data_IF_374295962221
#
_entry.id   IF_374295962221
#
_cell.length_a   1.000
_cell.length_b   1.000
_cell.length_c   1.000
_cell.angle_alpha   90.00
_cell.angle_beta   90.00
_cell.angle_gamma   90.00
#
_symmetry.space_group_name_H-M   'P 1'
#
loop_
_entity.id
_entity.type
_entity.pdbx_description
1 polymer ?
#
# COMPACT_ATOMS: atom_id res chain seq x y z
N UNK A 1 23.10 62.89 42.40
CA UNK A 1 21.76 62.31 43.56
C UNK A 1 20.77 61.21 42.68
N UNK A 2 20.96 60.15 42.63
CA UNK A 2 19.93 59.31 41.88
C UNK A 2 18.77 59.15 41.60
N UNK A 3 18.21 59.57 40.02
CA UNK A 3 16.90 59.88 39.73
C UNK A 3 16.04 58.70 40.54
N UNK A 4 15.45 59.21 40.74
CA UNK A 4 14.01 57.97 41.56
C UNK A 4 13.06 57.43 40.35
N UNK A 5 13.61 56.34 40.05
CA UNK A 5 12.55 55.35 39.22
C UNK A 5 10.86 55.26 39.83
N UNK A 6 10.10 56.04 39.22
CA UNK A 6 8.47 55.77 39.68
C UNK A 6 8.28 54.26 39.42
N UNK A 7 7.56 53.64 40.30
CA UNK A 7 7.49 52.39 40.34
C UNK A 7 5.65 51.66 40.05
N UNK A 8 5.21 52.94 39.60
CA UNK A 8 3.97 52.49 39.03
C UNK A 8 4.32 52.36 36.87
N UNK A 9 4.10 51.48 36.55
CA UNK A 9 4.77 51.04 35.29
C UNK A 9 3.47 52.43 34.89
N UNK A 10 3.62 52.81 33.66
CA UNK A 10 2.67 54.16 33.06
C UNK A 10 2.01 53.29 32.24
N UNK A 11 0.82 53.70 31.68
CA UNK A 11 -0.83 53.59 31.44
C UNK A 11 0.20 53.47 29.91
N UNK A 12 0.88 53.84 29.39
CA UNK A 12 1.37 53.99 28.12
C UNK A 12 2.59 53.06 28.05
N UNK A 13 3.54 52.24 29.09
CA UNK A 13 4.26 51.28 28.93
C UNK A 13 3.19 50.41 28.92
N UNK A 14 2.13 49.81 29.64
CA UNK A 14 1.45 48.60 29.73
C UNK A 14 0.79 48.52 27.91
N UNK A 15 -0.08 49.76 27.71
CA UNK A 15 0.19 49.70 26.04
C UNK A 15 1.36 49.28 25.26
N UNK A 16 2.54 49.71 25.38
CA UNK A 16 3.02 49.82 24.52
C UNK A 16 3.73 47.99 24.40
N UNK A 17 3.94 47.94 25.85
CA UNK A 17 3.95 46.03 26.15
C UNK A 17 3.31 44.91 25.18
N UNK A 18 1.88 45.58 25.56
CA UNK A 18 0.29 44.58 24.92
C UNK A 18 0.93 44.86 23.60
N UNK A 19 0.66 45.67 23.14
CA UNK A 19 0.79 46.03 21.54
C UNK A 19 2.08 45.20 20.83
N UNK A 20 2.98 45.22 21.68
CA UNK A 20 4.10 44.22 20.99
C UNK A 20 4.05 43.13 21.12
N UNK A 21 3.11 42.48 22.43
CA UNK A 21 3.13 41.36 22.38
C UNK A 21 1.78 41.02 21.34
N UNK A 22 1.00 41.74 21.39
CA UNK A 22 -0.15 41.49 20.14
C UNK A 22 0.35 41.09 18.68
N UNK A 23 1.76 42.43 18.45
CA UNK A 23 2.29 41.68 16.93
C UNK A 23 2.99 40.78 17.05
N UNK A 24 3.79 40.35 18.18
CA UNK A 24 4.78 38.93 18.01
C UNK A 24 3.67 37.74 17.99
N UNK A 25 2.93 37.19 18.94
CA UNK A 25 2.21 36.28 19.00
C UNK A 25 1.25 35.29 17.51
N UNK A 26 1.26 36.78 16.81
CA UNK A 26 0.53 35.73 15.50
C UNK A 26 1.75 35.71 14.71
N UNK A 27 3.23 36.58 14.62
CA UNK A 27 3.67 36.35 13.31
C UNK A 27 4.87 35.16 13.82
N UNK A 28 4.64 34.88 15.59
CA UNK A 28 5.58 33.84 15.82
C UNK A 28 4.67 32.20 15.62
N UNK A 29 3.16 32.55 16.06
CA UNK A 29 2.33 31.64 16.09
C UNK A 29 1.70 30.82 14.70
N UNK A 30 1.99 31.95 14.06
CA UNK A 30 1.00 31.23 12.35
C UNK A 30 2.18 30.31 11.53
N UNK A 31 3.05 30.57 11.39
CA UNK A 31 4.35 29.63 11.19
C UNK A 31 4.14 28.41 11.56
N UNK A 32 4.37 28.06 13.31
CA UNK A 32 4.25 26.76 13.89
C UNK A 32 2.74 26.66 13.42
N UNK A 33 1.79 26.67 13.63
CA UNK A 33 0.74 26.46 13.07
C UNK A 33 0.41 25.88 11.64
N UNK A 34 0.91 26.62 10.63
CA UNK A 34 1.32 25.99 9.46
C UNK A 34 2.25 25.09 9.27
N UNK A 35 2.91 24.82 9.72
CA UNK A 35 4.21 24.03 10.03
C UNK A 35 3.39 22.84 10.08
N UNK A 36 2.61 22.10 10.72
CA UNK A 36 1.87 21.04 11.31
C UNK A 36 0.96 20.82 10.58
N UNK A 37 0.34 21.45 9.66
CA UNK A 37 -0.34 21.48 8.58
C UNK A 37 0.76 21.32 7.21
N UNK A 38 1.36 21.46 6.88
CA UNK A 38 2.78 20.93 5.90
C UNK A 38 3.54 20.07 5.75
N UNK A 39 3.29 19.43 7.13
CA UNK A 39 3.70 17.49 6.70
C UNK A 39 2.77 17.38 5.85
N UNK A 40 3.43 17.23 4.48
CA UNK A 40 2.63 17.03 3.63
C UNK A 40 2.43 15.07 3.79
N UNK A 41 1.85 14.65 3.91
CA UNK A 41 1.25 13.11 3.97
C UNK A 41 1.45 12.83 2.58
N UNK A 42 2.44 12.02 2.52
CA UNK A 42 3.11 11.41 1.01
C UNK A 42 1.54 10.92 -0.19
N UNK A 43 1.85 10.89 -1.26
CA UNK A 43 1.18 9.93 -2.12
C UNK A 43 1.83 9.44 -2.56
N UNK A 44 1.32 7.46 -2.81
CA UNK A 44 2.42 6.87 -3.27
C UNK A 44 1.12 6.13 -3.95
N UNK A 45 1.65 5.10 -5.00
CA UNK A 45 0.80 4.34 -6.04
C UNK A 45 0.37 3.16 -5.42
N UNK A 46 -0.89 3.50 -5.69
CA UNK A 46 -1.81 1.66 -4.91
C UNK A 46 -2.25 1.00 -6.06
N UNK A 47 -2.54 -0.44 -6.22
CA UNK A 47 -3.89 -1.00 -6.99
C UNK A 47 -5.08 -1.18 -6.09
N UNK A 48 -6.11 -1.00 -6.98
CA UNK A 48 -7.47 -1.01 -6.16
C UNK A 48 -7.42 -2.88 -6.54
N UNK A 49 -7.34 -3.71 -5.76
CA UNK A 49 -8.02 -4.87 -5.72
C UNK A 49 -9.17 -5.41 -6.34
N UNK A 50 -9.83 -4.34 -5.67
CA UNK A 50 -11.50 -4.75 -6.77
C UNK A 50 -11.83 -3.98 -8.07
N UNK A 51 -10.84 -3.09 -8.42
CA UNK A 51 -10.78 -2.78 -9.74
C UNK A 51 -10.13 -3.62 -10.59
N UNK A 52 -8.98 -4.55 -10.32
CA UNK A 52 -7.99 -5.11 -10.80
C UNK A 52 -8.99 -6.22 -11.51
N UNK A 53 -8.77 -6.54 -12.77
CA UNK A 53 -9.02 -7.63 -13.49
C UNK A 53 -7.49 -8.49 -13.94
N UNK A 54 -6.45 -8.82 -13.00
CA UNK A 54 -5.77 -9.60 -13.51
C UNK A 54 -5.03 -9.78 -14.42
N UNK A 55 -4.54 -8.48 -15.66
CA UNK A 55 -4.58 -8.85 -16.65
C UNK A 55 -3.11 -9.30 -16.78
N UNK A 56 -1.86 -9.24 -15.79
CA UNK A 56 -0.20 -9.20 -16.06
C UNK A 56 0.36 -8.17 -16.16
N UNK A 57 -0.23 -7.47 -16.84
CA UNK A 57 0.76 -6.23 -17.37
C UNK A 57 1.78 -5.05 -16.08
N UNK A 58 1.27 -5.84 -14.86
CA UNK A 58 1.80 -5.32 -13.86
C UNK A 58 3.19 -5.99 -14.00
N UNK A 59 3.95 -6.99 -14.20
CA UNK A 59 5.17 -7.61 -14.48
C UNK A 59 6.27 -6.77 -15.79
N UNK A 60 5.26 -6.57 -16.48
CA UNK A 60 6.62 -5.82 -17.90
C UNK A 60 6.02 -3.90 -17.72
N UNK A 61 5.33 -3.30 -17.07
CA UNK A 61 4.97 -2.13 -16.86
C UNK A 61 6.31 -1.33 -16.06
N UNK A 62 6.17 -2.13 -15.01
CA UNK A 62 7.02 -1.53 -13.94
C UNK A 62 8.58 -1.13 -14.64
N UNK A 63 8.99 -0.11 -13.93
CA UNK A 63 10.30 -0.26 -14.18
C UNK A 63 11.19 -0.97 -13.51
N UNK A 64 11.27 -1.28 -12.63
CA UNK A 64 11.92 -2.24 -11.39
C UNK A 64 12.13 -3.34 -12.26
N UNK A 65 12.60 -4.11 -12.23
CA UNK A 65 13.00 -5.64 -12.17
C UNK A 65 13.19 -6.80 -11.27
N UNK A 66 12.73 -7.81 -10.78
CA UNK A 66 11.29 -7.54 -10.95
C UNK A 66 10.22 -6.90 -10.32
N UNK A 67 9.34 -6.72 -10.97
CA UNK A 67 8.50 -5.08 -11.03
C UNK A 67 7.75 -5.47 -9.01
N UNK A 68 7.81 -4.12 -8.42
CA UNK A 68 7.38 -3.98 -7.71
C UNK A 68 6.06 -4.17 -6.96
N UNK A 69 4.85 -4.37 -7.93
CA UNK A 69 3.56 -4.79 -7.71
C UNK A 69 4.24 -6.39 -7.86
N UNK A 70 3.25 -7.29 -6.44
CA UNK A 70 3.12 -8.66 -5.96
C UNK A 70 2.18 -9.05 -5.81
N UNK A 71 2.02 -10.20 -5.75
CA UNK A 71 0.58 -11.02 -5.47
C UNK A 71 0.94 -10.83 -3.72
N UNK A 72 -0.29 -10.74 -2.56
CA UNK A 72 -0.46 -10.84 -1.89
C UNK A 72 -1.64 -11.69 -1.38
N UNK A 73 -1.37 -11.91 0.00
CA UNK A 73 -2.82 -13.27 0.05
C UNK A 73 -3.35 -12.66 1.52
N UNK A 74 -4.61 -12.84 1.41
CA UNK A 74 -5.70 -12.49 2.41
C UNK A 74 -5.75 -13.81 3.17
N UNK A 75 -5.19 -13.94 4.42
CA UNK A 75 -5.32 -15.11 4.91
C UNK A 75 -6.89 -15.75 5.36
N UNK A 76 -7.67 -14.12 6.21
CA UNK A 76 -8.90 -14.05 6.42
C UNK A 76 -10.15 -14.22 5.32
N UNK A 77 -9.44 -14.53 4.18
CA UNK A 77 -10.24 -14.34 2.96
C UNK A 77 -10.30 -15.90 2.54
N UNK A 78 -9.16 -16.45 2.64
CA UNK A 78 -8.71 -18.03 1.74
C UNK A 78 -9.30 -19.03 2.57
N UNK A 79 -9.72 -19.77 1.23
CA UNK A 79 -10.39 -21.49 1.93
C UNK A 79 -9.76 -22.40 2.07
N UNK A 80 -8.33 -22.22 1.90
CA UNK A 80 -7.33 -22.97 2.29
C UNK A 80 -7.36 -24.72 1.61
N UNK A 81 -7.97 -24.08 0.29
CA UNK A 81 -8.29 -25.39 -0.70
C UNK A 81 -6.76 -26.65 -1.10
N UNK A 82 -7.62 -27.85 -0.74
CA UNK A 82 -6.28 -28.78 -1.69
C UNK A 82 -6.36 -28.42 -2.93
N UNK A 83 -7.26 -28.43 -3.64
CA UNK A 83 -7.89 -27.83 -5.01
C UNK A 83 -7.74 -26.58 -5.25
N UNK A 84 -6.92 -25.71 -5.24
CA UNK A 84 -6.45 -24.11 -5.18
C UNK A 84 -6.22 -23.89 -7.18
N UNK A 85 -7.45 -23.13 -7.08
CA UNK A 85 -7.42 -22.48 -8.69
C UNK A 85 -5.97 -21.44 -8.53
N UNK A 86 -5.47 -20.73 -7.43
CA UNK A 86 -4.35 -19.72 -7.61
C UNK A 86 -3.25 -20.39 -7.76
N UNK A 87 -3.00 -21.53 -7.30
CA UNK A 87 -1.72 -22.34 -7.08
C UNK A 87 -1.63 -23.54 -8.10
N UNK A 88 -2.68 -24.37 -8.84
CA UNK A 88 -2.54 -25.85 -9.69
C UNK A 88 -2.95 -24.58 -11.33
N UNK A 89 -2.13 -25.21 -12.24
CA UNK A 89 -2.66 -24.91 -13.34
C UNK A 89 -4.18 -25.10 -13.72
N UNK A 90 -4.57 -24.53 -14.54
CA UNK A 90 -5.96 -25.13 -15.51
C UNK A 90 -5.67 -26.38 -16.12
N UNK A 91 -6.14 -27.51 -15.60
CA UNK A 91 -5.96 -28.96 -16.34
C UNK A 91 -4.95 -30.06 -15.93
N UNK A 92 -4.61 -29.42 -14.37
CA UNK A 92 -3.59 -30.33 -14.05
C UNK A 92 -4.35 -31.59 -13.85
N UNK A 93 -3.68 -32.78 -14.04
CA UNK A 93 -4.55 -34.17 -14.05
C UNK A 93 -4.21 -34.88 -12.29
N UNK A 94 -3.24 -33.92 -11.64
CA UNK A 94 -3.27 -34.46 -10.27
C UNK A 94 -2.89 -33.34 -9.55
N UNK A 95 -3.48 -33.10 -7.88
CA UNK A 95 -3.01 -31.85 -6.92
C UNK A 95 -1.20 -32.70 -6.48
N UNK A 96 -0.41 -31.56 -6.40
CA UNK A 96 1.00 -32.08 -5.79
C UNK A 96 1.53 -30.16 -6.66
N UNK A 97 2.85 -30.89 -5.63
CA UNK A 97 3.70 -29.38 -5.74
C UNK A 97 4.77 -29.36 -7.06
N UNK A 98 4.53 -30.35 -7.81
CA UNK A 98 5.72 -30.71 -9.10
C UNK A 98 5.04 -29.47 -9.63
N UNK A 99 6.40 -28.89 -10.55
CA UNK A 99 6.61 -27.44 -10.96
C UNK A 99 5.68 -27.94 -12.23
N UNK A 100 5.55 -28.20 -12.83
CA UNK A 100 4.46 -28.12 -13.96
C UNK A 100 2.89 -28.40 -13.59
N UNK A 101 2.68 -28.80 -12.37
CA UNK A 101 1.22 -28.24 -12.15
C UNK A 101 1.08 -26.94 -11.72
N UNK A 102 2.30 -26.22 -11.08
CA UNK A 102 2.18 -24.57 -10.48
C UNK A 102 1.42 -23.57 -11.61
N UNK A 103 0.82 -23.06 -11.21
CA UNK A 103 0.46 -21.76 -12.30
C UNK A 103 1.63 -20.70 -12.28
N UNK A 104 2.25 -20.34 -10.89
CA UNK A 104 3.04 -19.22 -10.48
C UNK A 104 4.46 -20.10 -12.00
N UNK A 105 4.61 -19.12 -12.72
CA UNK A 105 5.79 -19.60 -13.64
C UNK A 105 7.33 -19.50 -12.85
N UNK A 106 7.17 -18.37 -11.84
CA UNK A 106 8.47 -18.52 -11.13
C UNK A 106 8.32 -19.46 -9.63
N UNK A 107 7.66 -20.03 -9.04
CA UNK A 107 7.41 -20.78 -8.69
C UNK A 107 7.22 -19.96 -7.13
N UNK A 108 6.89 -19.13 -6.89
CA UNK A 108 6.44 -18.00 -5.88
C UNK A 108 5.75 -18.44 -4.59
N UNK A 109 4.80 -19.45 -5.04
CA UNK A 109 3.99 -19.86 -4.21
C UNK A 109 4.54 -21.40 -3.64
N UNK A 110 4.02 -20.87 -2.53
CA UNK A 110 4.00 -22.40 -1.75
C UNK A 110 3.16 -23.13 -0.96
N UNK A 111 3.27 -24.32 -0.85
CA UNK A 111 1.91 -24.81 -0.72
C UNK A 111 2.53 -25.62 0.38
N UNK A 112 1.61 -25.53 1.75
CA UNK A 112 1.75 -26.56 2.79
C UNK A 112 0.54 -27.23 3.54
N UNK A 113 0.73 -28.57 3.57
CA UNK A 113 -0.13 -28.98 4.20
C UNK A 113 -0.21 -29.16 5.63
N UNK A 114 -1.74 -28.70 6.04
CA UNK A 114 -2.24 -28.13 7.39
C UNK A 114 -2.65 -29.66 8.10
N UNK A 115 -4.06 -30.06 7.39
CA UNK A 115 -4.81 -30.96 7.94
C UNK A 115 -5.89 -31.16 6.67
N UNK A 116 -6.37 -32.54 6.44
CA UNK A 116 -7.22 -32.74 5.41
C UNK A 116 -8.55 -31.86 5.93
N UNK A 117 -9.18 -31.33 4.46
CA UNK A 117 -8.60 -31.05 3.31
C UNK A 117 -8.29 -29.90 3.26
N UNK A 118 -6.96 -29.06 3.88
CA UNK A 118 -7.03 -27.61 4.47
C UNK A 118 -5.69 -27.56 3.76
N UNK A 119 -5.02 -26.83 3.02
CA UNK A 119 -3.92 -26.49 2.43
C UNK A 119 -3.21 -25.16 2.84
N UNK A 120 -2.17 -24.61 3.33
CA UNK A 120 -2.16 -23.47 3.18
C UNK A 120 -1.12 -23.20 2.44
N UNK A 121 -1.00 -21.72 1.85
CA UNK A 121 -0.22 -20.85 0.74
C UNK A 121 0.34 -19.75 1.28
N UNK A 122 1.80 -19.86 0.94
CA UNK A 122 2.34 -18.67 0.96
C UNK A 122 3.30 -18.22 0.02
N UNK A 123 3.12 -16.92 -0.28
CA UNK A 123 3.82 -15.61 -0.98
C UNK A 123 4.82 -15.68 -0.73
N UNK A 124 6.31 -16.44 -1.42
CA UNK A 124 7.39 -15.40 -1.67
C UNK A 124 7.67 -14.44 -2.83
N UNK A 125 7.90 -13.45 -1.49
CA UNK A 125 7.84 -12.65 -2.61
C UNK A 125 9.22 -11.43 -2.98
N UNK A 126 10.04 -12.51 -3.22
CA UNK A 126 11.52 -12.10 -3.59
C UNK A 126 11.21 -12.69 -5.09
N UNK A 127 10.84 -14.09 -5.11
CA UNK A 127 10.25 -14.94 -6.73
C UNK A 127 9.28 -13.95 -7.23
N UNK A 128 8.49 -13.54 -6.42
CA UNK A 128 7.46 -12.65 -7.59
C UNK A 128 7.57 -11.55 -8.09
N UNK A 129 7.42 -12.27 -9.52
CA UNK A 129 7.14 -11.36 -10.50
C UNK A 129 6.77 -10.20 -11.06
N UNK A 130 5.36 -10.36 -10.15
CA UNK A 130 3.92 -9.36 -10.38
C UNK A 130 3.20 -10.30 -11.81
N UNK A 131 3.46 -11.10 -12.17
CA UNK A 131 2.17 -11.56 -13.69
C UNK A 131 1.23 -11.46 -12.75
N UNK A 132 0.35 -11.56 -11.66
CA UNK A 132 -0.69 -11.66 -11.50
C UNK A 132 -1.74 -13.20 -12.07
N UNK A 133 -0.98 -14.48 -12.43
CA UNK A 133 -1.44 -15.35 -12.93
C UNK A 133 -2.10 -16.28 -11.68
N UNK A 134 -1.49 -16.38 -10.54
CA UNK A 134 -2.04 -16.85 -8.95
C UNK A 134 -3.39 -16.17 -8.76
N UNK A 135 -3.44 -14.85 -9.07
CA UNK A 135 -4.87 -13.61 -8.83
C UNK A 135 -6.07 -13.99 -9.78
N UNK A 136 -5.98 -14.02 -10.47
CA UNK A 136 -6.44 -14.88 -11.89
C UNK A 136 -7.27 -16.08 -11.03
N UNK A 137 -6.57 -16.63 -11.35
CA UNK A 137 -6.99 -18.52 -10.57
C UNK A 137 -7.74 -18.14 -9.43
N UNK A 138 -7.09 -18.26 -8.58
CA UNK A 138 -7.53 -17.42 -7.32
C UNK A 138 -9.08 -16.90 -7.17
N UNK A 139 -9.36 -15.41 -7.88
CA UNK A 139 -10.59 -14.70 -8.45
C UNK A 139 -11.45 -15.42 -8.99
N UNK A 140 -11.25 -16.19 -10.05
CA UNK A 140 -12.18 -17.08 -10.99
C UNK A 140 -12.74 -18.45 -10.06
N UNK A 141 -12.04 -19.56 -9.56
CA UNK A 141 -11.77 -20.55 -8.97
C UNK A 141 -12.34 -20.61 -7.00
N UNK A 142 -11.97 -19.24 -7.00
CA UNK A 142 -11.75 -19.32 -5.36
C UNK A 142 -12.68 -18.09 -5.50
N UNK A 143 -11.79 -17.88 -3.27
CA UNK A 143 -12.47 -17.03 -2.97
C UNK A 143 -11.87 -15.26 -2.94
N UNK A 144 -11.20 -15.50 -4.36
CA UNK A 144 -9.93 -14.16 -4.51
C UNK A 144 -9.27 -13.43 -3.05
N UNK A 145 -9.10 -14.44 -2.41
CA UNK A 145 -8.48 -14.33 -1.43
C UNK A 145 -6.41 -13.82 -1.70
N UNK A 146 -6.07 -14.44 -2.90
CA UNK A 146 -4.98 -13.26 -3.67
C UNK A 146 -5.35 -12.47 -4.60
N UNK A 147 -4.46 -11.26 -4.47
CA UNK A 147 -4.64 -10.11 -5.09
C UNK A 147 -3.18 -9.17 -5.13
N UNK A 148 -3.36 -8.46 -6.16
CA UNK A 148 -1.96 -7.42 -6.81
C UNK A 148 -2.21 -6.02 -5.65
N UNK A 149 -1.13 -5.92 -5.03
CA UNK A 149 -0.68 -4.43 -4.71
C UNK A 149 0.62 -4.29 -4.70
N UNK A 150 0.63 -2.86 -4.98
CA UNK A 150 2.28 -2.43 -5.18
C UNK A 150 3.09 -2.60 -3.71
N UNK A 151 4.41 -3.11 -3.32
CA UNK A 151 4.55 -3.14 -2.78
C UNK A 151 5.58 -1.32 -2.24
N UNK A 152 5.55 -0.69 -1.06
CA UNK A 152 5.99 0.48 -0.93
C UNK A 152 7.45 0.53 -0.71
N UNK A 153 7.49 -0.40 -0.19
CA UNK A 153 8.99 -0.64 0.79
C UNK A 153 10.08 -0.95 -0.92
N UNK A 154 9.16 -1.40 -2.06
CA UNK A 154 9.92 -1.68 -3.35
C UNK A 154 9.78 -0.70 -3.98
N UNK A 155 8.26 0.10 -4.24
CA UNK A 155 7.92 0.86 -5.06
C UNK A 155 9.21 2.41 -4.95
N UNK A 156 9.63 2.82 -6.58
CA UNK A 156 10.61 4.21 -6.74
C UNK A 156 10.15 5.01 -6.45
N UNK A 157 8.63 5.18 -6.20
CA UNK A 157 7.31 5.91 -6.00
C UNK A 157 7.57 7.37 -7.54
N UNK A 158 7.61 6.36 -8.68
CA UNK A 158 7.80 7.19 -10.12
C UNK A 158 7.02 8.36 -10.19
N UNK A 159 6.96 10.06 -10.56
CA UNK A 159 6.14 10.33 -10.55
C UNK A 159 4.81 10.17 -11.34
N UNK A 160 4.95 9.47 -12.26
CA UNK A 160 4.52 8.87 -13.54
C UNK A 160 4.58 7.10 -13.57
N UNK A 161 3.53 6.80 -12.83
CA UNK A 161 3.91 5.13 -12.84
C UNK A 161 3.05 4.48 -14.10
N UNK A 162 4.38 3.91 -15.01
CA UNK A 162 3.95 3.12 -16.00
C UNK A 162 3.10 2.19 -15.69
N UNK A 163 3.24 1.20 -14.54
CA UNK A 163 2.19 0.25 -14.36
C UNK A 163 0.47 1.07 -14.06
N UNK A 164 0.33 2.25 -13.64
CA UNK A 164 -1.57 3.13 -13.74
C UNK A 164 -1.42 3.16 -14.95
N UNK A 165 -0.16 4.32 -15.98
CA UNK A 165 -0.39 3.98 -17.27
C UNK A 165 -1.03 3.36 -18.27
N UNK A 166 -0.45 1.69 -18.28
CA UNK A 166 -0.90 1.24 -18.79
C UNK A 166 -1.76 0.15 -18.28
N UNK A 167 -2.46 0.35 -17.47
CA UNK A 167 -3.50 -0.80 -16.32
C UNK A 167 -5.14 -0.55 -17.70
N UNK A 168 -5.20 -1.64 -17.90
CA UNK A 168 -6.13 -1.52 -18.18
C UNK A 168 -7.84 -1.51 -18.13
N UNK A 169 -7.73 -2.05 -16.65
CA UNK A 169 -8.72 -1.26 -15.54
C UNK A 169 -8.56 -0.35 -15.05
N UNK A 170 -7.90 0.78 -15.24
CA UNK A 170 -7.85 1.90 -14.74
C UNK A 170 -7.56 1.51 -12.87
N UNK A 171 -7.18 0.45 -12.74
CA UNK A 171 -6.99 0.07 -11.09
C UNK A 171 -6.05 0.61 -10.21
N UNK A 172 -4.87 1.53 -10.69
CA UNK A 172 -3.71 1.79 -10.14
C UNK A 172 -3.58 3.57 -9.86
N UNK A 173 -4.12 3.66 -8.35
CA UNK A 173 -4.06 5.60 -8.78
C UNK A 173 -3.29 5.92 -7.14
N UNK A 174 -3.25 7.19 -6.66
CA UNK A 174 -2.34 7.68 -5.66
C UNK A 174 -3.21 7.70 -4.68
N UNK A 175 -3.12 6.99 -3.54
CA UNK A 175 -3.57 6.93 -2.07
C UNK A 175 -2.46 7.62 -1.16
N UNK A 176 -2.83 8.11 -0.01
CA UNK A 176 -2.50 8.73 0.99
C UNK A 176 -1.33 7.51 1.81
N UNK A 177 0.15 8.19 2.19
CA UNK A 177 0.67 7.56 2.67
C UNK A 177 0.32 7.03 3.65
N UNK A 178 -0.65 7.32 4.18
CA UNK A 178 -0.79 7.06 5.83
C UNK A 178 -2.31 5.44 5.32
N UNK A 179 -2.54 5.77 4.35
CA UNK A 179 -3.20 4.49 3.72
C UNK A 179 -3.04 3.75 2.52
N UNK A 180 -1.83 3.18 3.08
CA UNK A 180 -1.08 2.67 1.53
C UNK A 180 -1.16 1.25 0.83
N UNK A 181 -2.17 0.62 1.62
CA UNK A 181 -2.28 -0.71 1.20
C UNK A 181 -4.27 -0.88 1.12
N UNK A 182 -4.52 -1.46 0.22
CA UNK A 182 -5.81 -2.11 0.21
C UNK A 182 -5.99 -3.00 0.51
N UNK A 183 -6.73 -3.25 1.62
CA UNK A 183 -7.12 -5.00 1.65
C UNK A 183 -8.05 -5.55 1.46
N UNK A 184 -8.50 -6.47 1.01
CA UNK A 184 -9.59 -7.10 0.90
C UNK A 184 -10.06 -7.67 2.17
N UNK A 185 -11.39 -7.09 2.13
CA UNK A 185 -12.29 -8.13 3.53
C UNK A 185 -13.49 -8.38 2.80
N UNK A 186 -13.75 -9.48 4.24
CA UNK A 186 -15.07 -10.61 3.90
C UNK A 186 -16.52 -9.38 4.06
N UNK A 187 -16.84 -9.67 2.65
CA UNK A 187 -18.48 -9.25 2.54
C UNK A 187 -19.21 -9.66 3.58
N UNK A 188 -19.93 -8.47 4.62
CA UNK A 188 -20.61 -8.89 6.23
C UNK A 188 -21.57 -9.16 5.16
#
# INVERSE_FOLDING_TARGET
MKEGKNIYETRRDFVRKFGKVLAVIPVAGLPVLLSRKTVAKGYVWQIDPYKCIACGQCKTSCILTPSASKCVHEYALCGYCDLCGGYLKEGAKSIGTGAELQMCPVGAITRKFVEEPFFEYSINEDLCDGCAKCVKGCKDFGNGSLYMQIKQDLCANCNDCSIARNCPAQAVSRVSSDQQYIEKERPV
#
